data_IF_894539256900
#
_entry.id   IF_894539256900
#
_cell.length_a   1.000
_cell.length_b   1.000
_cell.length_c   1.000
_cell.angle_alpha   90.00
_cell.angle_beta   90.00
_cell.angle_gamma   90.00
#
_symmetry.space_group_name_H-M   'P 1'
#
loop_
_entity.id
_entity.type
_entity.pdbx_description
1 polymer ?
#
# COMPACT_ATOMS: atom_id res chain seq x y z
N UNK A 1 36.42 59.88 19.30
CA UNK A 1 34.83 59.56 19.34
C UNK A 1 34.29 58.69 18.57
N UNK A 2 35.19 57.37 18.23
CA UNK A 2 35.11 56.76 17.00
C UNK A 2 35.54 55.25 17.58
N UNK A 3 35.52 54.71 18.40
CA UNK A 3 36.15 53.53 18.93
C UNK A 3 35.11 52.96 19.12
N UNK A 4 34.15 52.80 19.88
CA UNK A 4 32.54 52.42 20.54
C UNK A 4 31.58 52.18 19.08
N UNK A 5 31.66 52.66 18.03
CA UNK A 5 30.79 52.78 17.06
C UNK A 5 31.28 51.68 15.89
N UNK A 6 32.65 51.57 16.06
CA UNK A 6 33.20 50.58 14.85
C UNK A 6 32.88 49.24 15.74
N UNK A 7 33.02 48.91 17.01
CA UNK A 7 33.05 47.88 17.86
C UNK A 7 31.45 46.98 17.61
N UNK A 8 30.62 48.20 17.62
CA UNK A 8 29.10 48.03 17.32
C UNK A 8 28.79 46.98 16.08
N UNK A 9 29.92 47.99 14.69
CA UNK A 9 29.46 47.70 13.56
C UNK A 9 29.56 46.07 13.42
N UNK A 10 30.67 45.95 14.14
CA UNK A 10 31.04 44.44 13.95
C UNK A 10 30.33 43.36 14.40
N UNK A 11 30.01 43.69 15.63
CA UNK A 11 29.00 42.95 16.36
C UNK A 11 27.81 42.48 15.57
N UNK A 12 27.44 43.09 15.08
CA UNK A 12 26.28 43.35 13.98
C UNK A 12 26.17 42.59 13.24
N UNK A 13 27.40 42.83 11.88
CA UNK A 13 27.87 41.66 10.91
C UNK A 13 27.88 40.49 11.85
N UNK A 14 28.42 40.06 12.71
CA UNK A 14 28.90 39.10 12.95
C UNK A 14 27.99 38.30 13.49
N UNK A 15 26.49 39.16 14.10
CA UNK A 15 25.49 38.30 14.24
C UNK A 15 24.53 37.95 13.18
N UNK A 16 24.72 38.95 11.86
CA UNK A 16 24.17 38.43 10.66
C UNK A 16 24.57 37.25 10.03
N UNK A 17 25.95 37.31 10.21
CA UNK A 17 26.88 36.13 9.39
C UNK A 17 25.97 34.67 9.88
N UNK A 18 26.16 34.99 11.73
CA UNK A 18 25.92 33.61 12.24
C UNK A 18 24.72 33.54 11.72
N UNK A 19 23.31 34.28 11.80
CA UNK A 19 22.16 33.72 11.43
C UNK A 19 21.82 33.20 9.87
N UNK A 20 22.56 33.57 9.00
CA UNK A 20 22.66 33.12 7.80
C UNK A 20 23.13 31.25 7.83
N UNK A 21 23.81 31.23 8.76
CA UNK A 21 24.48 29.95 8.91
C UNK A 21 23.63 28.81 9.28
N UNK A 22 22.34 29.64 10.29
CA UNK A 22 22.04 28.37 10.61
C UNK A 22 21.10 27.91 9.77
N UNK A 23 20.76 28.54 8.64
CA UNK A 23 19.36 28.44 7.57
C UNK A 23 19.59 27.10 6.79
N UNK A 24 20.64 26.76 6.70
CA UNK A 24 20.86 25.61 5.69
C UNK A 24 21.03 23.95 6.17
N UNK A 25 20.51 23.86 7.23
CA UNK A 25 20.04 22.45 7.95
C UNK A 25 18.94 22.35 7.57
N UNK A 26 18.06 22.39 5.80
CA UNK A 26 16.86 21.79 5.92
C UNK A 26 17.24 20.41 5.98
N UNK A 27 16.48 19.04 6.40
CA UNK A 27 16.32 18.02 6.34
C UNK A 27 15.81 17.91 4.52
N UNK A 28 16.65 17.21 4.10
CA UNK A 28 16.49 16.85 3.08
C UNK A 28 15.30 15.89 3.09
N UNK A 29 14.46 15.82 3.53
CA UNK A 29 13.07 14.27 3.21
C UNK A 29 13.25 14.05 1.84
N UNK A 30 14.25 12.94 2.65
CA UNK A 30 14.60 11.43 1.04
C UNK A 30 13.09 11.00 0.75
N UNK A 31 12.23 11.33 0.25
CA UNK A 31 11.25 10.83 -0.32
C UNK A 31 11.57 9.32 -1.00
N UNK A 32 11.50 8.74 -0.19
CA UNK A 32 11.53 7.17 -0.68
C UNK A 32 10.77 7.08 -1.82
N UNK A 33 11.56 6.44 -2.94
CA UNK A 33 10.94 6.30 -4.25
C UNK A 33 10.14 4.66 -4.30
N UNK A 34 8.42 4.68 -3.49
CA UNK A 34 7.98 3.39 -3.66
C UNK A 34 8.53 2.62 -4.99
N UNK A 35 9.64 1.71 -4.79
CA UNK A 35 9.73 0.91 -6.18
C UNK A 35 7.67 0.29 -6.43
N UNK A 36 7.18 1.07 -6.75
CA UNK A 36 5.78 0.68 -7.30
C UNK A 36 5.87 -0.13 -8.34
N UNK A 37 5.53 -1.29 -8.68
CA UNK A 37 5.48 -1.58 -9.77
C UNK A 37 4.49 -0.91 -10.82
N UNK A 38 4.41 -0.83 -11.80
CA UNK A 38 3.15 -0.32 -12.49
C UNK A 38 1.65 -0.88 -12.31
N UNK A 39 1.65 -2.25 -12.34
CA UNK A 39 0.59 -3.01 -12.11
C UNK A 39 0.03 -3.04 -10.15
N UNK A 40 0.75 -2.63 -9.57
CA UNK A 40 0.50 -2.82 -8.00
C UNK A 40 -1.11 -2.43 -7.58
N UNK A 41 -1.43 -1.42 -8.28
CA UNK A 41 -2.96 -1.04 -7.45
C UNK A 41 -3.68 -2.21 -8.34
N UNK A 42 -3.51 -3.44 -9.38
CA UNK A 42 -4.33 -3.99 -9.48
C UNK A 42 -4.17 -5.53 -9.13
N UNK A 43 -2.83 -5.37 -8.32
CA UNK A 43 -2.89 -6.71 -7.70
C UNK A 43 -2.87 -6.10 -6.35
N UNK A 44 -3.15 -5.27 -5.47
CA UNK A 44 -3.78 -4.52 -3.96
C UNK A 44 -5.02 -4.80 -4.57
N UNK A 45 -5.49 -4.90 -5.56
CA UNK A 45 -7.15 -5.20 -5.61
C UNK A 45 -7.50 -6.56 -5.89
N UNK A 46 -5.98 -7.58 -6.41
CA UNK A 46 -6.69 -8.60 -6.77
C UNK A 46 -5.98 -9.43 -5.40
N UNK A 47 -5.59 -9.01 -4.46
CA UNK A 47 -5.42 -9.17 -3.08
C UNK A 47 -6.29 -8.85 -2.52
N UNK A 48 -7.34 -8.32 -2.69
CA UNK A 48 -8.69 -7.91 -1.42
C UNK A 48 -9.76 -8.84 -2.27
N UNK A 49 -9.77 -8.59 -3.72
CA UNK A 49 -10.96 -10.24 -3.66
C UNK A 49 -10.77 -11.10 -3.93
N UNK A 50 -9.12 -12.00 -3.51
CA UNK A 50 -9.04 -12.75 -3.17
C UNK A 50 -9.33 -13.08 -1.51
N UNK A 51 -9.19 -12.42 -0.29
CA UNK A 51 -9.93 -11.79 0.69
C UNK A 51 -11.12 -12.34 0.57
N UNK A 52 -11.82 -11.61 0.04
CA UNK A 52 -13.32 -11.14 -0.37
C UNK A 52 -13.95 -12.96 -0.71
N UNK A 53 -13.77 -13.45 -1.90
CA UNK A 53 -13.68 -14.59 -1.53
C UNK A 53 -13.66 -15.71 -1.40
N UNK A 54 -12.34 -15.80 -0.02
CA UNK A 54 -12.24 -16.35 0.81
C UNK A 54 -13.36 -16.79 2.10
N UNK A 55 -13.26 -15.52 2.28
CA UNK A 55 -14.11 -15.66 3.29
C UNK A 55 -15.76 -15.69 2.87
N UNK A 56 -16.86 -15.42 1.80
CA UNK A 56 -17.71 -15.78 1.01
C UNK A 56 -18.03 -17.21 0.70
N UNK A 57 -16.88 -17.85 0.46
CA UNK A 57 -16.78 -19.78 0.17
C UNK A 57 -17.04 -20.29 1.13
N UNK A 58 -16.04 -20.04 2.29
CA UNK A 58 -15.90 -20.48 3.43
C UNK A 58 -17.19 -20.21 4.54
N UNK A 59 -17.98 -19.13 4.63
CA UNK A 59 -19.33 -18.47 4.83
C UNK A 59 -20.13 -19.78 4.23
N UNK A 60 -20.29 -20.11 2.87
CA UNK A 60 -21.42 -20.68 1.98
C UNK A 60 -20.95 -21.91 1.96
N UNK A 61 -20.41 -22.96 2.92
CA UNK A 61 -20.10 -24.52 2.84
C UNK A 61 -18.58 -24.59 2.14
N UNK A 62 -18.42 -23.73 1.42
CA UNK A 62 -16.91 -24.42 0.67
C UNK A 62 -15.62 -24.38 1.75
N UNK A 63 -15.73 -24.86 2.29
CA UNK A 63 -14.53 -24.44 3.21
C UNK A 63 -13.21 -25.12 3.58
N UNK A 64 -12.42 -24.51 2.58
CA UNK A 64 -11.19 -24.25 2.26
C UNK A 64 -9.83 -23.49 2.20
N UNK A 65 -9.11 -23.28 2.61
CA UNK A 65 -7.42 -22.37 2.40
C UNK A 65 -7.29 -21.76 0.82
N UNK A 66 -7.77 -22.57 -0.15
CA UNK A 66 -7.43 -22.41 -1.60
C UNK A 66 -7.00 -20.83 -1.69
N UNK A 67 -8.35 -20.23 -1.34
CA UNK A 67 -7.80 -18.62 -1.85
C UNK A 67 -6.67 -17.61 -1.00
N UNK A 68 -6.68 -18.14 0.34
CA UNK A 68 -5.45 -17.80 0.94
C UNK A 68 -4.22 -18.22 0.42
N UNK A 69 -3.93 -19.91 -0.05
CA UNK A 69 -2.88 -20.14 -0.75
C UNK A 69 -3.05 -19.62 -2.06
N UNK A 70 -3.54 -19.28 -3.20
CA UNK A 70 -3.98 -18.47 -4.06
C UNK A 70 -3.09 -16.85 -3.65
N UNK A 71 -2.89 -16.69 -2.52
CA UNK A 71 -2.45 -15.29 -2.10
C UNK A 71 -1.02 -15.27 -1.70
N UNK A 72 -0.50 -16.86 -1.38
CA UNK A 72 0.58 -16.81 -0.75
C UNK A 72 1.38 -17.23 -2.17
N UNK A 73 0.82 -17.93 -3.13
CA UNK A 73 1.55 -18.54 -4.19
C UNK A 73 1.49 -17.01 -5.02
N UNK A 74 0.73 -15.87 -5.03
CA UNK A 74 0.75 -14.35 -5.63
C UNK A 74 2.01 -13.56 -4.65
N UNK A 75 2.40 -13.66 -3.32
CA UNK A 75 3.42 -13.14 -2.94
C UNK A 75 5.24 -13.86 -3.53
N UNK A 76 4.70 -15.09 -3.72
CA UNK A 76 5.95 -16.08 -3.60
C UNK A 76 6.43 -15.09 -5.47
N UNK A 77 5.30 -15.49 -6.30
CA UNK A 77 5.99 -14.70 -7.80
C UNK A 77 6.42 -13.65 -7.63
N UNK A 78 5.55 -12.76 -7.46
CA UNK A 78 6.08 -11.19 -6.95
C UNK A 78 7.13 -10.81 -6.31
N UNK A 79 7.69 -11.80 -5.49
CA UNK A 79 8.72 -11.41 -4.24
C UNK A 79 9.03 -9.64 -3.83
N UNK A 80 7.39 -9.51 -3.68
CA UNK A 80 7.44 -7.57 -3.16
C UNK A 80 8.38 -7.57 -1.77
N UNK A 81 9.19 -6.45 -2.03
CA UNK A 81 9.78 -5.84 -0.58
C UNK A 81 8.82 -5.88 0.66
N UNK A 82 9.64 -5.39 1.79
CA UNK A 82 8.82 -5.93 3.32
C UNK A 82 7.64 -4.73 2.89
N UNK A 83 7.38 -3.45 2.23
CA UNK A 83 6.40 -2.77 2.25
C UNK A 83 5.18 -3.09 1.52
N UNK A 84 5.57 -3.43 0.59
CA UNK A 84 4.93 -4.08 -0.59
C UNK A 84 4.22 -5.41 -0.12
N UNK A 85 4.63 -6.23 0.31
CA UNK A 85 4.04 -6.93 0.82
C UNK A 85 3.14 -7.00 2.10
N UNK A 86 3.26 -6.05 3.09
CA UNK A 86 2.15 -5.46 3.70
C UNK A 86 1.22 -5.06 3.30
N UNK A 87 0.76 -4.07 2.22
CA UNK A 87 0.16 -3.50 1.10
C UNK A 87 -0.71 -4.62 0.77
N UNK A 88 -0.06 -5.77 0.18
CA UNK A 88 -1.11 -6.60 0.05
C UNK A 88 -1.42 -7.33 0.60
N UNK A 89 -1.10 -8.14 1.95
CA UNK A 89 -1.24 -8.65 3.26
C UNK A 89 -2.55 -7.96 3.64
N UNK A 90 -2.41 -6.36 3.76
CA UNK A 90 -3.30 -5.53 4.34
C UNK A 90 -4.79 -5.39 3.23
N UNK A 91 -4.45 -5.67 1.67
CA UNK A 91 -5.38 -5.77 0.84
C UNK A 91 -6.22 -7.42 1.16
N UNK A 92 -5.47 -7.74 1.16
CA UNK A 92 -6.15 -9.24 1.33
C UNK A 92 -7.46 -9.62 2.58
N UNK A 93 -6.34 -9.01 3.87
CA UNK A 93 -7.66 -8.78 4.79
C UNK A 93 -8.28 -7.99 5.08
N UNK A 94 -8.31 -6.46 4.17
CA UNK A 94 -9.47 -5.63 3.95
C UNK A 94 -10.63 -6.58 3.46
N UNK A 95 -10.79 -7.48 2.13
CA UNK A 95 -11.53 -7.85 1.82
C UNK A 95 -12.10 -8.70 2.34
N UNK A 96 -11.55 -9.57 2.99
CA UNK A 96 -11.94 -10.34 4.33
C UNK A 96 -12.96 -9.97 5.02
N UNK A 97 -12.38 -8.89 5.69
CA UNK A 97 -13.27 -8.22 6.98
C UNK A 97 -14.40 -7.53 6.42
N UNK A 98 -14.14 -6.87 5.24
CA UNK A 98 -15.46 -6.55 3.89
C UNK A 98 -16.70 -6.82 4.84
N UNK A 99 -16.18 -8.55 4.15
CA UNK A 99 -17.55 -9.37 4.32
C UNK A 99 -18.13 -9.86 5.60
N UNK A 100 -16.96 -10.57 6.35
CA UNK A 100 -17.34 -10.84 7.72
C UNK A 100 -17.77 -9.58 8.48
N UNK A 101 -18.26 -8.60 8.20
CA UNK A 101 -18.89 -7.37 9.07
C UNK A 101 -19.97 -7.38 8.53
N UNK A 102 -20.43 -7.61 7.41
CA UNK A 102 -22.02 -8.01 6.76
C UNK A 102 -22.35 -9.38 6.91
N UNK A 103 -21.49 -10.02 6.78
CA UNK A 103 -22.85 -11.43 6.87
C UNK A 103 -22.17 -12.76 7.34
N UNK A 104 -23.44 -12.86 8.39
CA UNK A 104 -22.85 -14.06 9.75
C UNK A 104 -23.13 -15.11 8.88
N UNK A 105 -23.98 -15.71 7.81
CA UNK A 105 -24.69 -16.49 7.11
C UNK A 105 -24.63 -17.01 5.68
N UNK A 106 -24.74 -17.87 4.80
CA UNK A 106 -24.73 -17.59 3.86
C UNK A 106 -26.03 -17.29 3.02
N UNK A 107 -25.98 -16.08 2.66
CA UNK A 107 -27.35 -15.70 1.85
C UNK A 107 -27.26 -15.52 0.27
N UNK A 108 -28.46 -15.45 -0.53
CA UNK A 108 -28.17 -15.26 -1.79
C UNK A 108 -27.73 -14.06 -2.31
N UNK A 109 -27.57 -13.44 -1.60
CA UNK A 109 -26.62 -12.17 -1.77
C UNK A 109 -25.32 -12.07 -1.36
N UNK A 110 -24.93 -13.07 -0.40
CA UNK A 110 -23.71 -13.55 -0.25
C UNK A 110 -22.88 -14.23 -1.72
N UNK A 111 -23.71 -15.25 -1.86
CA UNK A 111 -23.40 -15.84 -3.05
C UNK A 111 -23.39 -15.31 -4.31
N UNK A 112 -24.31 -14.59 -4.80
CA UNK A 112 -23.83 -13.60 -6.26
C UNK A 112 -22.52 -12.57 -5.93
N UNK A 113 -22.14 -12.17 -4.48
CA UNK A 113 -21.32 -11.41 -4.18
C UNK A 113 -19.35 -12.66 -4.79
N UNK A 114 -20.23 -14.00 -4.35
CA UNK A 114 -19.13 -15.01 -4.99
C UNK A 114 -18.69 -14.54 -6.68
N UNK A 115 -19.92 -14.64 -6.90
CA UNK A 115 -19.88 -14.58 -8.62
C UNK A 115 -19.15 -13.56 -9.22
N UNK A 116 -19.75 -12.21 -8.47
CA UNK A 116 -18.98 -11.26 -8.57
C UNK A 116 -17.54 -11.22 -8.40
N UNK A 117 -17.24 -11.61 -7.36
CA UNK A 117 -15.77 -11.44 -7.57
C UNK A 117 -14.65 -12.62 -7.87
N UNK A 118 -15.27 -13.77 -8.35
CA UNK A 118 -14.94 -14.25 -8.93
C UNK A 118 -14.54 -14.19 -10.44
N UNK A 119 -15.37 -13.52 -11.08
CA UNK A 119 -15.49 -12.75 -12.11
C UNK A 119 -14.24 -11.56 -12.10
N UNK A 120 -14.52 -10.23 -11.25
CA UNK A 120 -13.18 -9.77 -11.50
C UNK A 120 -12.40 -10.15 -11.26
N UNK A 121 -11.55 -10.99 -9.91
CA UNK A 121 -10.68 -11.61 -9.98
C UNK A 121 -10.19 -12.19 -11.35
N UNK A 122 -10.77 -12.99 -11.85
CA UNK A 122 -10.43 -13.76 -13.64
C UNK A 122 -10.13 -12.16 -14.49
N UNK A 123 -10.72 -11.59 -14.24
CA UNK A 123 -10.06 -10.11 -15.15
C UNK A 123 -9.05 -9.64 -14.58
N UNK A 124 -9.07 -9.50 -13.44
CA UNK A 124 -7.91 -8.52 -12.95
C UNK A 124 -6.39 -9.64 -13.41
N UNK A 125 -6.83 -10.86 -13.19
CA UNK A 125 -5.63 -11.75 -13.91
C UNK A 125 -5.10 -11.61 -14.98
N UNK A 126 -6.33 -11.74 -15.76
CA UNK A 126 -5.94 -11.84 -17.68
C UNK A 126 -5.63 -10.60 -17.90
N UNK A 127 -6.07 -9.53 -17.21
CA UNK A 127 -5.41 -7.99 -17.78
C UNK A 127 -3.96 -7.79 -17.17
N UNK A 128 -3.75 -8.10 -15.85
CA UNK A 128 -2.30 -7.90 -15.47
C UNK A 128 -1.52 -8.87 -16.19
N UNK A 129 -1.88 -10.03 -16.64
CA UNK A 129 -0.87 -11.00 -17.45
C UNK A 129 -0.66 -10.53 -18.83
N UNK A 130 -1.56 -10.12 -19.86
CA UNK A 130 -1.74 -9.64 -21.15
C UNK A 130 -1.32 -8.08 -21.11
N UNK A 131 -0.71 -7.62 -20.04
CA UNK A 131 -0.41 -6.46 -20.27
C UNK A 131 1.02 -5.92 -19.31
N UNK A 132 1.39 -7.08 -18.75
CA UNK A 132 2.87 -6.85 -17.92
C UNK A 132 4.00 -8.23 -18.08
N UNK A 133 3.40 -9.37 -18.36
CA UNK A 133 3.79 -10.59 -18.85
C UNK A 133 4.70 -10.40 -20.25
N UNK A 134 5.83 -9.57 -20.28
CA UNK A 134 6.43 -9.56 -21.63
C UNK A 134 7.39 -9.86 -21.28
#
# INVERSE_FOLDING_TARGET
MNYSRRQNFFKQIAALLAAILLCAASPIASFAQTNAAPYDERLARLAEVLGSIHYLRNLCGDVSNEWREEMEALLTVERPDPNRRAQLISSFNKGYRGFDSVYTSCTPQALEAVDAYMNEGRALAIETNNRYAQ
#
